data_IF_660226614460
#
_entry.id   IF_660226614460
#
_cell.length_a   1.000
_cell.length_b   1.000
_cell.length_c   1.000
_cell.angle_alpha   90.00
_cell.angle_beta   90.00
_cell.angle_gamma   90.00
#
_symmetry.space_group_name_H-M   'P 1'
#
loop_
_entity.id
_entity.type
_entity.pdbx_description
1 polymer ?
#
# COMPACT_ATOMS: atom_id res chain seq x y z
N UNK A 1 -3.37 57.75 30.56
CA UNK A 1 -3.57 56.55 30.32
C UNK A 1 -4.92 56.41 29.35
N UNK A 2 -5.10 55.15 28.16
CA UNK A 2 -5.80 55.89 27.04
C UNK A 2 -7.13 55.13 27.08
N UNK A 3 -8.26 55.86 26.13
CA UNK A 3 -9.50 55.31 26.59
C UNK A 3 -9.79 54.20 26.10
N UNK A 4 -9.20 53.53 25.25
CA UNK A 4 -8.61 52.03 25.02
C UNK A 4 -8.31 50.95 26.41
N UNK A 5 -7.91 51.54 27.38
CA UNK A 5 -7.60 51.03 28.77
C UNK A 5 -8.84 51.22 29.66
N UNK A 6 -9.70 52.40 29.56
CA UNK A 6 -10.88 52.02 30.22
C UNK A 6 -12.28 51.54 29.91
N UNK A 7 -11.77 51.67 28.59
CA UNK A 7 -13.13 50.76 27.96
C UNK A 7 -12.93 49.05 27.91
N UNK A 8 -11.31 48.59 27.93
CA UNK A 8 -11.12 47.49 28.45
C UNK A 8 -11.42 46.99 30.04
N UNK A 9 -10.76 48.01 30.60
CA UNK A 9 -11.10 47.72 32.11
C UNK A 9 -12.63 47.50 32.30
N UNK A 10 -13.48 48.44 32.22
CA UNK A 10 -15.41 48.51 32.14
C UNK A 10 -15.53 47.26 32.02
N UNK A 11 -15.23 46.64 30.55
CA UNK A 11 -16.14 45.56 29.88
C UNK A 11 -15.09 44.05 30.28
N UNK A 12 -14.17 44.05 31.30
CA UNK A 12 -13.80 43.16 32.47
C UNK A 12 -14.26 42.80 33.45
N UNK A 13 -15.05 44.07 34.37
CA UNK A 13 -15.21 44.55 35.05
C UNK A 13 -17.01 44.09 35.01
N UNK A 14 -17.62 44.52 33.95
CA UNK A 14 -19.07 43.73 33.60
C UNK A 14 -18.68 42.25 33.17
N UNK A 15 -18.00 41.96 32.73
CA UNK A 15 -17.56 40.23 32.55
C UNK A 15 -17.34 39.50 33.88
N UNK A 16 -16.89 39.65 35.12
CA UNK A 16 -16.30 39.06 36.12
C UNK A 16 -16.87 39.65 37.49
N UNK A 17 -17.35 40.97 37.66
CA UNK A 17 -17.76 41.67 38.71
C UNK A 17 -19.47 41.36 38.55
N UNK A 18 -19.96 41.13 39.07
CA UNK A 18 -21.63 41.37 38.92
C UNK A 18 -21.86 42.02 40.46
N UNK A 19 -21.63 43.29 40.12
CA UNK A 19 -22.66 44.18 41.53
C UNK A 19 -23.90 43.79 41.76
N UNK A 20 -24.58 43.47 40.57
CA UNK A 20 -26.26 42.81 40.37
C UNK A 20 -26.66 41.58 40.75
N UNK A 21 -25.97 40.29 40.41
CA UNK A 21 -26.19 39.29 40.66
C UNK A 21 -25.39 38.33 42.34
N UNK A 22 -26.43 37.29 42.47
CA UNK A 22 -25.68 36.60 43.86
C UNK A 22 -25.06 35.63 43.61
N UNK A 23 -24.50 34.84 44.00
CA UNK A 23 -23.73 33.84 44.02
C UNK A 23 -24.55 32.72 43.90
N UNK A 24 -24.60 31.19 43.66
CA UNK A 24 -25.11 30.06 43.09
C UNK A 24 -25.30 29.92 45.11
N UNK A 25 -24.06 29.73 45.68
CA UNK A 25 -24.27 29.21 46.82
C UNK A 25 -25.27 29.88 47.71
N UNK A 26 -25.54 31.04 47.86
CA UNK A 26 -27.09 31.60 48.08
C UNK A 26 -28.59 30.97 47.83
N UNK A 27 -28.07 30.33 46.91
CA UNK A 27 -28.82 30.12 46.13
C UNK A 27 -29.64 28.39 46.43
N UNK A 28 -28.27 27.81 46.88
CA UNK A 28 -28.47 26.82 48.45
C UNK A 28 -28.64 27.21 49.49
N UNK A 29 -28.87 28.43 50.10
CA UNK A 29 -29.03 28.78 51.25
C UNK A 29 -27.66 27.88 52.48
N UNK A 30 -26.66 28.26 51.49
CA UNK A 30 -25.69 27.45 51.81
C UNK A 30 -25.66 25.93 52.65
N UNK A 31 -26.73 25.43 52.65
CA UNK A 31 -26.71 24.26 53.14
C UNK A 31 -25.67 23.11 52.76
N UNK A 32 -25.09 23.02 53.78
CA UNK A 32 -23.55 21.89 53.68
C UNK A 32 -23.79 21.03 52.68
N UNK A 33 -24.68 20.06 52.58
CA UNK A 33 -25.06 18.43 51.95
C UNK A 33 -25.54 19.19 50.52
N UNK A 34 -25.63 19.93 50.00
CA UNK A 34 -26.13 19.78 49.13
C UNK A 34 -25.16 20.78 47.87
N UNK A 35 -24.32 21.77 48.75
CA UNK A 35 -23.05 21.98 48.34
C UNK A 35 -22.23 21.20 48.02
N UNK A 36 -21.65 20.44 49.04
CA UNK A 36 -20.62 19.18 49.23
C UNK A 36 -21.16 18.30 47.81
N UNK A 37 -22.12 18.03 47.72
CA UNK A 37 -22.82 17.07 46.40
C UNK A 37 -22.05 17.70 44.87
N UNK A 38 -22.45 18.90 45.27
CA UNK A 38 -22.25 19.65 43.93
C UNK A 38 -20.73 20.05 43.93
N UNK A 39 -20.39 20.40 44.76
CA UNK A 39 -18.84 20.52 45.06
C UNK A 39 -18.17 19.07 44.29
N UNK A 40 -17.99 18.26 44.92
CA UNK A 40 -17.82 17.24 44.85
C UNK A 40 -18.05 16.36 43.15
N UNK A 41 -18.77 16.61 42.54
CA UNK A 41 -19.29 16.13 41.52
C UNK A 41 -18.93 16.40 40.88
N UNK A 42 -19.01 18.25 40.03
CA UNK A 42 -18.15 19.14 39.24
C UNK A 42 -16.97 19.09 39.03
N UNK A 43 -16.19 18.81 40.14
CA UNK A 43 -14.60 18.89 40.61
C UNK A 43 -14.75 17.53 40.10
N UNK A 44 -15.12 16.58 40.23
CA UNK A 44 -14.96 15.07 39.50
C UNK A 44 -15.32 15.28 38.10
N UNK A 45 -16.21 15.48 37.57
CA UNK A 45 -16.48 15.59 36.01
C UNK A 45 -15.60 16.72 35.82
N UNK A 46 -14.77 17.87 36.24
CA UNK A 46 -13.96 18.47 35.68
C UNK A 46 -12.75 18.05 35.54
N UNK A 47 -12.41 16.97 36.56
CA UNK A 47 -10.79 16.33 36.42
C UNK A 47 -11.10 14.95 35.22
N UNK A 48 -12.21 14.50 35.79
CA UNK A 48 -12.13 13.70 34.00
C UNK A 48 -12.18 14.10 33.06
N UNK A 49 -12.84 15.03 32.45
CA UNK A 49 -12.87 15.77 31.31
C UNK A 49 -12.09 16.71 30.94
N UNK A 50 -10.40 16.43 31.81
CA UNK A 50 -9.30 17.01 31.66
C UNK A 50 -8.60 16.24 31.07
N UNK A 51 -8.77 14.95 32.33
CA UNK A 51 -7.92 13.77 31.73
C UNK A 51 -8.21 13.15 30.78
N UNK A 52 -9.54 12.44 30.12
CA UNK A 52 -9.43 12.05 28.46
C UNK A 52 -9.13 12.57 27.15
N UNK A 53 -9.06 13.72 27.58
CA UNK A 53 -7.97 14.44 26.06
C UNK A 53 -6.57 14.60 26.29
N UNK A 54 -6.43 14.39 27.20
CA UNK A 54 -4.75 14.30 27.83
C UNK A 54 -4.26 12.88 27.22
N UNK A 55 -5.23 11.66 27.89
CA UNK A 55 -5.45 10.40 27.36
C UNK A 55 -5.43 9.85 25.82
N UNK A 56 -6.38 10.78 25.11
CA UNK A 56 -6.59 10.65 23.85
C UNK A 56 -5.40 11.40 22.85
N UNK A 57 -4.87 12.39 23.18
CA UNK A 57 -4.15 13.47 22.55
C UNK A 57 -2.32 11.83 22.47
N UNK A 58 -2.42 11.85 23.70
CA UNK A 58 -1.18 10.52 24.47
C UNK A 58 -1.51 9.48 23.11
N UNK A 59 -2.92 8.80 23.11
CA UNK A 59 -3.49 7.19 22.20
C UNK A 59 -2.49 7.72 20.72
N UNK A 60 -3.22 8.97 20.41
CA UNK A 60 -3.02 9.73 18.82
C UNK A 60 -1.35 9.85 18.21
N UNK A 61 -1.09 10.51 19.50
CA UNK A 61 0.57 10.47 19.06
C UNK A 61 1.57 8.86 19.01
N UNK A 62 0.78 8.13 20.29
CA UNK A 62 1.32 6.69 20.01
C UNK A 62 0.98 5.98 18.73
N UNK A 63 -0.40 5.93 18.35
CA UNK A 63 -0.85 5.36 17.12
C UNK A 63 -0.53 5.72 15.66
N UNK A 64 0.51 5.62 14.86
CA UNK A 64 0.91 6.45 13.45
C UNK A 64 -0.68 6.08 12.56
N UNK A 65 -1.00 5.12 12.81
CA UNK A 65 -2.31 4.99 11.13
C UNK A 65 -3.63 5.09 12.41
N UNK A 66 -4.09 5.57 13.14
CA UNK A 66 -5.82 6.08 13.48
C UNK A 66 -6.31 6.46 12.59
N UNK A 67 -7.58 6.20 11.74
CA UNK A 67 -8.37 6.62 11.24
C UNK A 67 -9.08 7.63 11.73
N UNK A 68 -9.51 8.52 10.78
CA UNK A 68 -10.20 9.74 11.37
C UNK A 68 -8.93 10.79 12.73
N UNK A 69 -7.74 10.67 12.61
CA UNK A 69 -7.52 11.64 14.09
C UNK A 69 -8.19 12.92 13.92
N UNK A 70 -8.29 13.87 12.85
CA UNK A 70 -9.10 14.97 13.23
C UNK A 70 -10.12 15.08 14.24
N UNK A 71 -11.09 13.97 13.86
CA UNK A 71 -12.90 13.82 14.71
C UNK A 71 -12.06 13.32 16.34
N UNK A 72 -11.05 12.57 16.29
CA UNK A 72 -10.27 12.29 18.11
C UNK A 72 -10.34 13.48 18.62
N UNK A 73 -9.62 14.53 17.65
CA UNK A 73 -9.42 15.75 18.23
C UNK A 73 -10.10 16.15 18.41
N UNK A 74 -11.66 16.53 17.67
CA UNK A 74 -12.64 17.68 18.11
C UNK A 74 -13.22 16.75 19.23
N UNK A 75 -13.32 15.40 19.34
CA UNK A 75 -14.25 14.60 20.58
C UNK A 75 -13.35 15.36 21.72
N UNK A 76 -11.76 15.05 21.45
CA UNK A 76 -10.94 15.93 22.75
C UNK A 76 -11.24 17.39 23.18
N UNK A 77 -11.48 17.90 22.42
CA UNK A 77 -12.07 20.01 22.02
C UNK A 77 -13.43 19.77 22.81
N UNK A 78 -14.77 19.44 22.54
CA UNK A 78 -15.88 19.07 22.87
C UNK A 78 -15.93 18.70 24.22
N UNK A 79 -15.14 17.99 24.61
CA UNK A 79 -14.53 17.23 26.27
C UNK A 79 -14.04 18.77 27.37
N UNK A 80 -13.25 18.89 26.75
CA UNK A 80 -12.36 20.14 27.29
C UNK A 80 -13.35 21.19 27.31
N UNK A 81 -14.19 21.86 26.40
CA UNK A 81 -15.42 22.60 26.60
C UNK A 81 -16.11 22.61 28.00
N UNK A 82 -16.73 21.07 27.81
CA UNK A 82 -17.88 20.88 29.13
C UNK A 82 -17.24 20.62 30.24
N UNK A 83 -15.79 20.05 30.47
CA UNK A 83 -15.03 20.36 31.60
C UNK A 83 -14.59 21.72 31.96
N UNK A 84 -14.67 22.94 31.21
CA UNK A 84 -14.69 24.32 31.89
C UNK A 84 -16.23 24.72 32.01
N UNK A 85 -17.17 23.94 31.55
CA UNK A 85 -18.31 24.68 31.86
C UNK A 85 -18.06 24.12 33.36
N UNK A 86 -18.64 22.86 33.94
CA UNK A 86 -18.22 22.43 34.96
C UNK A 86 -17.42 23.07 36.27
N UNK A 87 -16.45 22.67 35.77
CA UNK A 87 -15.28 24.32 36.36
C UNK A 87 -15.95 25.51 36.84
N UNK A 88 -16.56 26.21 35.48
CA UNK A 88 -17.39 27.27 35.75
C UNK A 88 -18.43 27.29 36.97
N UNK A 89 -19.01 26.26 37.18
CA UNK A 89 -20.26 26.01 37.80
C UNK A 89 -19.63 26.19 39.64
N UNK A 90 -18.45 24.95 39.31
CA UNK A 90 -17.67 25.53 40.80
C UNK A 90 -17.40 26.39 41.43
N UNK A 91 -16.73 27.67 40.19
CA UNK A 91 -16.51 29.34 40.69
C UNK A 91 -17.98 30.25 40.88
N UNK A 92 -18.69 30.02 40.08
CA UNK A 92 -19.85 30.36 40.46
C UNK A 92 -20.87 30.06 41.89
N UNK A 93 -20.44 29.40 42.53
CA UNK A 93 -20.80 28.92 43.81
C UNK A 93 -20.34 30.16 45.04
N UNK A 94 -18.68 30.78 44.47
CA UNK A 94 -18.97 32.17 45.46
C UNK A 94 -18.51 33.27 44.60
N UNK A 95 -18.19 32.94 43.03
CA UNK A 95 -18.15 34.57 42.45
C UNK A 95 -19.15 34.46 41.18
N UNK A 96 -20.46 35.74 41.25
CA UNK A 96 -21.26 35.41 40.15
C UNK A 96 -21.47 35.81 38.88
N UNK A 97 -19.74 34.66 38.34
CA UNK A 97 -19.23 35.42 36.88
C UNK A 97 -20.30 34.36 35.77
N UNK A 98 -21.87 34.88 35.92
CA UNK A 98 -23.09 34.26 34.61
C UNK A 98 -22.43 34.76 33.13
N UNK A 99 -22.01 35.87 33.42
CA UNK A 99 -21.75 36.22 31.89
C UNK A 99 -20.78 35.44 31.13
N UNK A 100 -19.91 34.97 31.84
CA UNK A 100 -18.50 34.21 31.49
C UNK A 100 -19.22 32.45 31.62
N UNK A 101 -20.14 32.59 32.10
CA UNK A 101 -20.78 30.90 32.27
C UNK A 101 -21.47 30.66 31.42
N UNK A 102 -22.05 31.62 30.64
CA UNK A 102 -23.32 31.28 29.46
C UNK A 102 -22.38 31.66 28.07
N UNK A 103 -21.53 32.34 28.23
CA UNK A 103 -20.15 32.55 27.10
C UNK A 103 -19.80 31.00 26.96
N UNK A 104 -19.13 30.15 27.75
CA UNK A 104 -18.63 29.32 27.26
C UNK A 104 -19.53 27.95 27.90
N UNK A 105 -20.97 28.14 28.09
CA UNK A 105 -21.94 27.24 27.54
C UNK A 105 -22.61 27.61 26.16
N UNK A 106 -22.10 28.71 25.40
CA UNK A 106 -22.60 28.73 24.14
C UNK A 106 -21.61 28.65 23.43
N UNK A 107 -20.71 28.73 23.23
CA UNK A 107 -19.22 28.40 22.79
C UNK A 107 -18.95 26.22 22.32
N UNK A 108 -19.48 25.62 23.90
CA UNK A 108 -19.65 24.43 23.95
C UNK A 108 -20.82 24.14 23.34
N UNK A 109 -21.74 24.51 23.25
CA UNK A 109 -23.34 23.86 22.42
C UNK A 109 -23.01 24.23 20.74
N UNK A 110 -21.86 25.36 20.12
CA UNK A 110 -21.78 25.31 18.89
C UNK A 110 -20.42 24.09 18.32
N UNK A 111 -19.52 24.30 19.61
CA UNK A 111 -18.47 22.82 19.22
C UNK A 111 -19.16 21.62 19.29
N UNK A 112 -20.26 21.57 20.20
CA UNK A 112 -21.27 19.89 19.98
C UNK A 112 -21.57 20.10 18.99
N UNK A 113 -22.78 20.95 18.06
CA UNK A 113 -23.08 20.82 16.96
C UNK A 113 -22.23 20.79 16.06
N UNK A 114 -21.13 21.60 15.88
CA UNK A 114 -20.48 21.19 14.45
C UNK A 114 -19.77 19.36 14.59
N UNK A 115 -19.04 19.43 15.90
CA UNK A 115 -18.92 17.92 15.97
C UNK A 115 -20.04 16.81 15.87
N UNK A 116 -20.84 17.06 15.98
CA UNK A 116 -22.01 16.04 15.50
C UNK A 116 -22.34 16.20 13.61
N UNK A 117 -22.49 17.30 13.10
CA UNK A 117 -22.47 17.56 12.11
C UNK A 117 -21.34 16.79 11.05
N UNK A 118 -20.03 17.13 11.33
CA UNK A 118 -18.78 16.12 11.15
C UNK A 118 -18.80 15.10 10.83
N UNK A 119 -19.59 14.59 12.85
CA UNK A 119 -19.51 12.95 12.73
C UNK A 119 -20.71 12.33 12.16
N UNK A 120 -22.13 12.83 11.35
CA UNK A 120 -23.00 12.61 10.48
C UNK A 120 -21.87 12.05 8.83
N UNK A 121 -21.15 13.23 8.48
CA UNK A 121 -20.66 13.14 7.28
C UNK A 121 -19.66 11.96 7.11
N UNK A 122 -18.93 11.91 8.62
CA UNK A 122 -18.30 11.07 8.36
C UNK A 122 -18.17 9.22 8.36
N UNK A 123 -19.64 9.62 8.89
CA UNK A 123 -20.44 7.73 9.00
C UNK A 123 -20.67 6.97 7.85
N UNK A 124 -20.39 7.59 6.40
CA UNK A 124 -20.58 6.78 5.19
C UNK A 124 -19.00 6.30 5.22
N UNK A 125 -18.00 6.86 5.42
CA UNK A 125 -16.29 6.82 5.34
C UNK A 125 -15.92 5.69 6.37
N UNK A 126 -16.34 5.72 7.79
CA UNK A 126 -16.59 4.54 8.41
C UNK A 126 -16.85 2.84 8.01
N UNK A 127 -17.82 3.10 7.33
CA UNK A 127 -18.69 2.23 6.83
C UNK A 127 -17.96 1.40 5.41
N UNK A 128 -17.00 2.37 4.86
CA UNK A 128 -16.73 1.74 3.68
C UNK A 128 -14.91 1.71 4.05
N UNK A 129 -14.54 1.72 4.87
CA UNK A 129 -13.49 1.10 5.08
C UNK A 129 -13.55 -0.55 5.50
N UNK A 130 -12.32 -1.14 5.23
CA UNK A 130 -12.19 -2.57 5.25
C UNK A 130 -12.22 -3.06 6.98
N UNK A 131 -13.04 -4.02 6.90
CA UNK A 131 -13.13 -4.55 8.68
C UNK A 131 -11.95 -4.95 8.92
N UNK A 132 -11.65 -5.20 10.08
CA UNK A 132 -10.54 -6.26 10.58
C UNK A 132 -10.77 -7.30 9.73
N UNK A 133 -11.84 -7.97 9.77
CA UNK A 133 -12.22 -9.36 9.35
C UNK A 133 -11.58 -9.29 7.94
N UNK A 134 -12.39 -8.88 6.92
CA UNK A 134 -12.02 -7.93 5.66
C UNK A 134 -10.33 -8.17 5.41
N UNK A 135 -9.99 -7.41 6.16
CA UNK A 135 -8.64 -7.66 6.16
C UNK A 135 -7.60 -8.66 6.51
N UNK A 136 -8.43 -9.17 7.47
CA UNK A 136 -7.61 -10.92 7.44
C UNK A 136 -7.93 -11.72 6.32
N UNK A 137 -9.04 -11.66 6.08
CA UNK A 137 -9.34 -12.62 4.60
C UNK A 137 -8.52 -12.01 3.58
N UNK A 138 -8.56 -11.43 3.14
CA UNK A 138 -7.62 -10.29 2.56
C UNK A 138 -6.12 -10.79 2.20
N UNK A 139 -5.34 -10.62 3.37
CA UNK A 139 -4.15 -11.50 3.75
C UNK A 139 -3.57 -13.12 3.58
N UNK A 140 -5.12 -13.29 3.94
CA UNK A 140 -5.00 -15.18 4.15
C UNK A 140 -5.36 -15.43 2.51
N UNK A 141 -6.43 -14.61 1.40
CA UNK A 141 -5.71 -14.74 -0.06
C UNK A 141 -4.82 -14.53 -0.30
N UNK A 142 -3.81 -13.21 0.31
CA UNK A 142 -2.98 -13.11 -0.70
C UNK A 142 -1.67 -13.95 0.11
N UNK A 143 -1.46 -14.41 1.08
CA UNK A 143 -1.15 -15.83 1.37
C UNK A 143 -0.65 -16.89 0.62
N UNK A 144 -2.36 -17.49 0.12
CA UNK A 144 -2.04 -18.96 -0.39
C UNK A 144 -1.61 -18.33 -1.70
N UNK A 145 -1.83 -17.23 -2.53
CA UNK A 145 -1.54 -16.70 -4.11
C UNK A 145 -0.53 -16.57 -3.65
N UNK A 146 0.57 -16.16 -3.01
CA UNK A 146 1.82 -16.29 -2.97
C UNK A 146 2.42 -17.32 -2.74
N UNK A 147 2.05 -18.30 -2.01
CA UNK A 147 2.26 -19.74 -1.95
C UNK A 147 2.34 -20.64 -3.20
N UNK A 148 0.61 -20.27 -3.94
CA UNK A 148 1.02 -21.21 -5.13
C UNK A 148 1.54 -20.77 -6.01
N UNK A 149 2.33 -18.88 -6.45
CA UNK A 149 3.14 -18.64 -6.79
C UNK A 149 4.66 -19.07 -6.66
N UNK A 150 5.09 -19.33 -5.57
CA UNK A 150 6.28 -19.91 -5.17
C UNK A 150 6.25 -21.40 -5.51
N UNK A 151 5.11 -22.28 -5.41
CA UNK A 151 4.80 -24.07 -5.87
C UNK A 151 4.94 -23.69 -7.43
N UNK A 152 4.72 -23.08 -7.89
CA UNK A 152 4.90 -23.04 -9.60
C UNK A 152 6.30 -22.07 -10.00
N UNK A 153 6.53 -21.86 -9.52
CA UNK A 153 8.10 -21.18 -9.62
C UNK A 153 9.15 -21.83 -9.38
N UNK A 154 9.10 -23.16 -8.57
CA UNK A 154 9.76 -24.02 -7.93
C UNK A 154 9.81 -24.89 -9.05
N UNK A 155 8.05 -25.74 -9.33
CA UNK A 155 8.32 -26.60 -10.59
C UNK A 155 8.89 -25.96 -11.95
N UNK A 156 8.61 -24.82 -12.10
CA UNK A 156 9.28 -24.80 -13.25
C UNK A 156 10.58 -24.35 -13.44
N UNK A 157 11.19 -23.94 -12.45
CA UNK A 157 12.83 -24.19 -12.30
C UNK A 157 13.50 -25.64 -11.86
N UNK A 158 12.65 -26.57 -11.42
CA UNK A 158 12.44 -28.13 -11.53
C UNK A 158 12.52 -28.82 -13.17
N UNK A 159 11.79 -27.93 -13.80
CA UNK A 159 11.50 -28.72 -15.12
C UNK A 159 12.92 -28.24 -16.01
N UNK A 160 13.17 -27.01 -16.10
CA UNK A 160 13.92 -26.57 -16.33
C UNK A 160 15.54 -27.01 -16.37
N UNK A 161 16.18 -27.39 -15.02
CA UNK A 161 17.12 -28.44 -14.73
C UNK A 161 17.20 -28.96 -15.00
N UNK A 162 15.83 -29.86 -15.11
CA UNK A 162 15.71 -31.49 -15.43
C UNK A 162 16.21 -31.49 -17.15
N UNK A 163 15.29 -30.70 -17.90
CA UNK A 163 15.42 -30.60 -19.52
C UNK A 163 16.83 -29.99 -19.58
N UNK A 164 17.61 -29.15 -19.06
CA UNK A 164 19.01 -28.74 -19.35
C UNK A 164 19.96 -29.91 -18.89
N UNK A 165 19.55 -30.60 -17.85
CA UNK A 165 20.22 -31.73 -17.41
C UNK A 165 20.45 -32.83 -18.55
N UNK A 166 19.04 -32.83 -19.33
CA UNK A 166 18.77 -34.23 -20.36
C UNK A 166 19.21 -33.81 -21.70
N UNK A 167 19.78 -32.37 -22.26
CA UNK A 167 20.39 -31.66 -23.53
C UNK A 167 21.64 -32.28 -23.14
N UNK A 168 22.26 -31.92 -21.79
CA UNK A 168 24.03 -31.61 -20.98
C UNK A 168 24.26 -33.35 -21.94
N UNK A 169 23.03 -34.24 -21.23
CA UNK A 169 23.37 -35.83 -21.47
C UNK A 169 23.55 -36.35 -22.53
N UNK A 170 22.41 -35.74 -23.17
CA UNK A 170 22.08 -36.40 -24.90
C UNK A 170 23.35 -36.10 -25.73
N UNK A 171 24.28 -34.13 -25.31
CA UNK A 171 25.48 -33.88 -26.75
C UNK A 171 24.85 -33.62 -27.24
N UNK A 172 23.42 -33.13 -27.04
CA UNK A 172 23.04 -32.42 -28.24
C UNK A 172 22.91 -31.08 -28.30
N UNK A 173 22.85 -30.47 -29.27
CA UNK A 173 22.58 -28.51 -29.47
C UNK A 173 21.12 -28.61 -29.68
N UNK A 174 20.31 -27.20 -28.92
CA UNK A 174 19.19 -27.01 -29.64
C UNK A 174 19.62 -25.62 -30.21
N UNK A 175 18.63 -25.23 -31.22
CA UNK A 175 17.93 -23.87 -31.73
C UNK A 175 17.13 -23.87 -31.76
N UNK A 176 16.78 -22.76 -31.47
CA UNK A 176 15.03 -21.96 -32.16
C UNK A 176 15.13 -20.85 -33.24
N UNK A 177 13.97 -20.77 -33.74
CA UNK A 177 13.80 -19.85 -34.26
C UNK A 177 12.50 -19.68 -34.80
N UNK A 178 12.46 -17.87 -34.96
CA UNK A 178 10.96 -17.68 -34.73
C UNK A 178 11.07 -16.59 -36.14
N UNK A 179 10.50 -17.16 -37.23
CA UNK A 179 10.20 -16.83 -38.59
C UNK A 179 9.69 -15.50 -38.77
N UNK A 180 8.91 -14.54 -37.50
CA UNK A 180 8.45 -13.87 -37.77
C UNK A 180 9.29 -12.78 -37.01
N UNK A 181 9.91 -12.79 -36.00
CA UNK A 181 10.78 -12.14 -35.81
C UNK A 181 12.21 -12.03 -36.09
N UNK A 182 12.46 -13.09 -36.54
CA UNK A 182 13.79 -13.50 -37.48
C UNK A 182 14.44 -13.64 -35.90
N UNK A 183 14.00 -13.68 -34.71
CA UNK A 183 15.13 -13.93 -33.69
C UNK A 183 15.28 -15.35 -33.56
N UNK A 184 16.57 -15.95 -33.08
CA UNK A 184 17.26 -17.24 -32.88
C UNK A 184 17.96 -16.97 -31.59
N UNK A 185 17.29 -18.07 -31.07
CA UNK A 185 17.77 -19.14 -29.88
C UNK A 185 19.40 -19.90 -30.22
N UNK A 186 20.10 -20.15 -29.86
CA UNK A 186 21.13 -21.27 -30.19
C UNK A 186 21.84 -21.34 -28.72
N UNK A 187 21.70 -22.88 -27.95
CA UNK A 187 22.05 -23.35 -26.66
C UNK A 187 24.31 -23.08 -27.10
N UNK A 188 24.68 -23.02 -25.67
CA UNK A 188 26.07 -22.96 -25.93
C UNK A 188 26.64 -24.42 -26.38
N UNK A 189 25.84 -25.10 -26.29
CA UNK A 189 26.21 -27.08 -26.54
C UNK A 189 26.44 -26.78 -28.51
N UNK A 190 25.29 -25.52 -29.19
CA UNK A 190 25.92 -25.97 -30.53
C UNK A 190 26.85 -25.05 -31.16
N UNK A 191 27.39 -23.90 -29.68
CA UNK A 191 28.64 -23.37 -30.32
C UNK A 191 29.73 -24.34 -29.93
N UNK A 192 29.53 -24.66 -29.06
CA UNK A 192 30.42 -25.68 -28.37
C UNK A 192 31.16 -26.80 -29.81
N UNK A 193 29.90 -27.40 -30.17
CA UNK A 193 30.32 -28.62 -31.24
C UNK A 193 31.45 -27.79 -32.47
N UNK A 194 30.67 -26.74 -32.61
CA UNK A 194 31.77 -26.16 -34.10
C UNK A 194 32.93 -25.19 -33.48
N UNK A 195 33.26 -25.38 -32.29
CA UNK A 195 34.50 -24.52 -31.65
C UNK A 195 34.48 -22.73 -31.33
N UNK A 196 33.32 -22.26 -31.24
CA UNK A 196 32.81 -20.99 -30.79
C UNK A 196 32.56 -21.02 -29.48
N UNK A 197 33.13 -19.97 -28.95
CA UNK A 197 33.07 -19.54 -27.37
C UNK A 197 31.30 -19.26 -27.08
N UNK A 198 31.11 -18.89 -26.08
CA UNK A 198 29.75 -18.75 -25.92
C UNK A 198 29.48 -17.17 -25.63
N UNK A 199 30.36 -16.06 -26.28
CA UNK A 199 30.31 -15.45 -26.42
C UNK A 199 29.78 -14.87 -27.74
N UNK A 200 30.44 -15.80 -28.35
CA UNK A 200 30.03 -15.87 -29.93
C UNK A 200 28.47 -15.86 -30.02
N UNK A 201 28.23 -14.79 -31.00
CA UNK A 201 27.04 -14.84 -31.33
C UNK A 201 26.53 -15.17 -33.03
N UNK A 202 26.00 -16.11 -33.42
CA UNK A 202 25.62 -16.88 -33.97
C UNK A 202 24.93 -15.84 -35.14
N UNK A 203 24.79 -14.90 -34.26
CA UNK A 203 23.15 -13.86 -35.41
C UNK A 203 21.71 -14.61 -35.30
N UNK A 204 21.24 -13.43 -36.59
CA UNK A 204 19.73 -13.79 -36.81
C UNK A 204 20.45 -15.14 -37.93
N UNK A 205 19.43 -15.79 -37.79
CA UNK A 205 18.91 -17.24 -38.84
C UNK A 205 19.32 -17.25 -40.28
N UNK A 206 18.57 -16.28 -40.60
CA UNK A 206 18.14 -15.34 -41.78
C UNK A 206 19.94 -15.18 -42.81
N UNK A 207 20.84 -14.74 -42.33
CA UNK A 207 21.61 -13.96 -42.48
C UNK A 207 23.71 -15.00 -42.51
N UNK A 208 23.25 -15.33 -41.40
CA UNK A 208 24.47 -15.73 -40.72
C UNK A 208 24.83 -17.75 -40.51
N UNK A 209 23.56 -18.08 -40.65
CA UNK A 209 23.47 -19.58 -40.56
C UNK A 209 23.81 -20.15 -41.69
N UNK A 210 23.34 -19.61 -42.90
CA UNK A 210 23.23 -19.72 -44.08
C UNK A 210 25.17 -19.71 -44.84
N UNK A 211 25.40 -18.64 -43.78
CA UNK A 211 26.70 -18.16 -44.39
C UNK A 211 27.89 -19.58 -43.72
N UNK A 212 27.41 -20.56 -42.49
CA UNK A 212 27.99 -21.60 -42.21
C UNK A 212 27.94 -22.92 -42.64
N UNK A 213 26.69 -22.82 -43.53
CA UNK A 213 26.39 -24.20 -44.66
C UNK A 213 27.53 -23.85 -45.81
N UNK A 214 28.20 -25.43 -46.27
CA UNK A 214 29.02 -25.72 -47.15
C UNK A 214 28.14 -25.46 -48.34
N UNK A 215 28.50 -24.60 -49.74
CA UNK A 215 28.35 -24.23 -50.74
C UNK A 215 27.74 -25.19 -51.52
N UNK A 216 28.09 -26.36 -51.53
CA UNK A 216 27.64 -27.29 -52.02
C UNK A 216 25.91 -28.01 -51.56
N UNK A 217 26.09 -27.67 -50.15
CA UNK A 217 25.00 -28.67 -49.03
C UNK A 217 23.65 -27.40 -49.10
N UNK A 218 23.99 -25.90 -49.57
CA UNK A 218 22.95 -24.91 -49.07
C UNK A 218 21.87 -25.00 -50.00
N UNK A 219 21.74 -25.42 -51.31
CA UNK A 219 20.14 -25.52 -51.61
C UNK A 219 19.74 -26.18 -51.09
N UNK A 220 19.81 -27.25 -51.21
CA UNK A 220 19.31 -28.96 -50.75
C UNK A 220 18.50 -28.33 -49.25
N UNK A 221 19.75 -28.05 -48.28
CA UNK A 221 19.02 -27.52 -46.73
C UNK A 221 18.14 -26.45 -47.23
N UNK A 222 17.62 -25.43 -47.72
CA UNK A 222 17.12 -24.42 -47.90
C UNK A 222 16.03 -24.86 -48.40
N UNK A 223 15.26 -25.63 -49.18
CA UNK A 223 14.75 -26.64 -50.04
C UNK A 223 13.98 -27.85 -49.09
N UNK A 224 14.61 -28.17 -48.46
CA UNK A 224 14.48 -29.05 -47.53
C UNK A 224 13.57 -28.31 -46.02
N UNK A 225 14.18 -27.12 -45.57
CA UNK A 225 13.50 -26.31 -44.78
C UNK A 225 12.13 -25.75 -45.23
N UNK A 226 11.97 -25.58 -46.52
CA UNK A 226 10.87 -24.46 -47.28
C UNK A 226 9.64 -25.71 -47.01
N UNK A 227 10.01 -27.08 -47.79
CA UNK A 227 9.39 -28.41 -47.85
C UNK A 227 8.55 -28.29 -46.38
N UNK A 228 9.40 -28.16 -45.65
CA UNK A 228 9.10 -28.32 -43.93
C UNK A 228 7.96 -27.47 -43.27
N UNK A 229 8.36 -26.05 -44.02
CA UNK A 229 7.52 -25.03 -43.57
C UNK A 229 6.43 -24.77 -44.43
N UNK A 230 6.02 -25.77 -45.19
CA UNK A 230 4.98 -25.53 -46.26
C UNK A 230 4.48 -27.39 -45.97
N UNK A 231 4.55 -27.30 -44.87
CA UNK A 231 3.58 -28.48 -44.18
C UNK A 231 3.64 -29.42 -45.26
N UNK A 232 5.18 -30.00 -46.11
CA UNK A 232 4.94 -31.26 -47.17
C UNK A 232 5.76 -32.18 -46.28
N UNK A 233 6.54 -32.21 -45.17
CA UNK A 233 6.75 -33.18 -44.13
C UNK A 233 6.87 -32.99 -42.98
N UNK A 234 6.65 -33.95 -42.34
CA UNK A 234 6.21 -33.99 -40.91
C UNK A 234 7.07 -33.16 -39.84
N UNK A 235 8.19 -33.99 -40.03
CA UNK A 235 9.58 -33.59 -39.70
C UNK A 235 10.79 -32.83 -40.88
N UNK A 236 11.49 -31.66 -40.19
CA UNK A 236 12.66 -31.72 -40.88
C UNK A 236 14.11 -32.39 -40.33
N UNK A 237 14.46 -32.94 -41.51
CA UNK A 237 15.75 -33.75 -40.72
C UNK A 237 16.67 -33.70 -41.57
N UNK A 238 18.36 -33.27 -41.93
CA UNK A 238 19.05 -33.11 -42.36
C UNK A 238 20.36 -33.22 -42.28
N UNK A 239 21.65 -34.03 -43.20
CA UNK A 239 22.94 -34.06 -42.61
C UNK A 239 23.57 -33.25 -43.69
N UNK A 240 24.22 -32.15 -42.88
CA UNK A 240 25.25 -31.28 -44.00
C UNK A 240 26.31 -30.67 -43.46
N UNK A 241 27.17 -30.04 -43.83
CA UNK A 241 28.04 -30.00 -43.88
C UNK A 241 28.31 -28.72 -43.19
N UNK A 242 29.01 -28.14 -41.69
CA UNK A 242 28.72 -26.88 -41.31
C UNK A 242 30.06 -26.20 -40.65
N UNK A 243 30.67 -25.51 -40.86
CA UNK A 243 31.62 -24.56 -41.40
C UNK A 243 32.18 -24.14 -39.57
N UNK A 244 33.16 -24.72 -39.26
CA UNK A 244 33.63 -24.13 -37.52
C UNK A 244 34.39 -23.39 -37.83
N UNK A 245 34.94 -22.95 -36.72
CA UNK A 245 35.67 -21.56 -36.21
C UNK A 245 37.10 -21.36 -36.35
N UNK A 246 37.64 -22.60 -36.54
CA UNK A 246 38.91 -23.16 -37.65
C UNK A 246 38.84 -22.76 -38.78
N UNK A 247 37.82 -23.21 -39.68
CA UNK A 247 37.58 -22.90 -40.83
C UNK A 247 37.74 -24.11 -41.54
N UNK A 248 37.47 -25.77 -40.61
CA UNK A 248 37.14 -27.20 -41.49
C UNK A 248 35.52 -26.92 -41.09
N UNK A 249 35.07 -27.82 -41.60
CA UNK A 249 33.62 -28.69 -41.90
C UNK A 249 33.57 -30.03 -41.15
N UNK A 250 32.54 -29.88 -40.48
CA UNK A 250 32.15 -31.06 -39.92
C UNK A 250 30.67 -31.58 -40.35
N UNK A 251 29.95 -32.61 -40.42
CA UNK A 251 29.15 -33.36 -40.14
C UNK A 251 28.28 -33.27 -39.63
N UNK A 252 27.05 -32.60 -39.67
CA UNK A 252 26.12 -32.32 -38.29
C UNK A 252 24.65 -32.82 -39.17
N UNK A 253 23.99 -33.76 -37.92
CA UNK A 253 22.49 -34.10 -38.54
C UNK A 253 21.89 -33.00 -37.43
N UNK A 254 21.03 -32.11 -38.55
CA UNK A 254 19.72 -31.10 -37.82
C UNK A 254 18.28 -31.82 -38.36
N UNK A 255 17.98 -31.71 -36.58
CA UNK A 255 16.17 -32.11 -36.27
C UNK A 255 15.72 -31.35 -36.07
N UNK A 256 14.87 -30.81 -36.58
CA UNK A 256 13.72 -29.70 -35.96
C UNK A 256 12.07 -29.95 -36.35
N UNK A 257 11.68 -29.31 -36.07
CA UNK A 257 9.66 -29.35 -35.54
C UNK A 257 9.02 -28.22 -35.81
N UNK A 258 8.78 -27.82 -36.63
CA UNK A 258 8.13 -26.19 -36.70
C UNK A 258 6.93 -26.36 -35.97
N UNK A 259 6.75 -25.21 -35.40
CA UNK A 259 5.21 -25.07 -34.57
C UNK A 259 3.88 -23.98 -35.71
N UNK A 260 3.06 -24.29 -36.41
CA UNK A 260 2.12 -23.53 -36.88
C UNK A 260 1.24 -23.07 -36.03
N UNK A 261 0.89 -21.74 -35.71
CA UNK A 261 0.27 -21.24 -34.31
C UNK A 261 -0.56 -20.52 -35.65
#
# INVERSE_FOLDING_TARGET
MSIVNLIMINFFDYLLLAETFIPQGNCYLWQANVIWLHLISDALITLAYYLIPILLVYLIRQRQNLPFKGLLMLFGAFIICGGTTHLMELWTLWAPAYWLSGSIKAITAIVSVYTAIKLYYILPRIQNSPSLAGLEQLNQELKSQIEEHILAEQSLRQREQRWQLALQAANQGIWDWNPKTNETFVSSRCKEMLGYDESYDIGNYNHQWRTHIHPDDLDQVIKAMEDHLAQKTSYYVQEYRLRCNDGSYKWILDQAQALWN
#
